data_IF_947453762599
#
_entry.id   IF_947453762599
#
_cell.length_a   1.000
_cell.length_b   1.000
_cell.length_c   1.000
_cell.angle_alpha   90.00
_cell.angle_beta   90.00
_cell.angle_gamma   90.00
#
_symmetry.space_group_name_H-M   'P 1'
#
loop_
_entity.id
_entity.type
_entity.pdbx_description
1 polymer ?
#
# COMPACT_ATOMS: atom_id res chain seq x y z
N UNK A 1 -1.67 11.51 4.41
CA UNK A 1 -2.74 11.05 5.56
C UNK A 1 -1.79 10.21 5.77
N UNK A 2 -2.55 10.24 7.71
CA UNK A 2 -2.16 9.06 8.47
C UNK A 2 -1.88 7.72 8.84
N UNK A 3 -0.88 7.25 8.97
CA UNK A 3 -1.11 5.37 9.27
C UNK A 3 -2.29 5.22 10.69
N UNK A 4 -3.20 4.49 10.03
CA UNK A 4 -4.48 4.26 11.05
C UNK A 4 -3.93 3.16 12.28
N UNK A 5 -2.90 2.78 12.13
CA UNK A 5 -2.65 2.08 13.20
C UNK A 5 -2.36 3.20 14.42
N UNK A 6 -2.89 2.24 15.93
CA UNK A 6 -2.93 2.82 16.70
C UNK A 6 -1.64 3.17 17.43
N UNK A 7 -1.14 4.66 17.50
CA UNK A 7 0.56 4.93 18.18
C UNK A 7 1.11 5.22 16.83
N UNK A 8 1.03 5.17 15.64
CA UNK A 8 1.64 5.47 14.88
C UNK A 8 1.73 6.74 14.06
N UNK A 9 2.89 7.57 14.34
CA UNK A 9 2.66 8.53 13.88
C UNK A 9 3.12 8.81 11.85
N UNK A 10 3.38 7.23 11.65
CA UNK A 10 3.80 7.86 9.90
C UNK A 10 3.00 8.01 9.05
N UNK A 11 3.31 8.30 7.83
CA UNK A 11 2.69 8.44 6.54
C UNK A 11 1.67 7.57 6.52
N UNK A 12 0.72 7.00 5.90
CA UNK A 12 0.37 6.05 5.19
C UNK A 12 0.63 6.48 3.55
N UNK A 13 1.25 5.30 2.91
CA UNK A 13 1.93 4.76 2.21
C UNK A 13 1.04 3.47 0.93
N UNK A 14 0.17 2.81 1.88
CA UNK A 14 -0.47 2.05 1.30
C UNK A 14 -2.35 1.80 1.96
N UNK A 15 -2.94 1.58 0.83
CA UNK A 15 -3.94 0.96 1.20
C UNK A 15 -4.47 -0.84 1.44
N UNK A 16 -4.91 -1.16 3.05
CA UNK A 16 -4.86 -2.52 2.97
C UNK A 16 -6.47 -2.62 2.29
N UNK A 17 -6.99 -3.52 1.83
CA UNK A 17 -8.06 -4.39 1.31
C UNK A 17 -8.19 -4.87 1.90
N UNK A 18 -9.15 -5.64 3.00
CA UNK A 18 -9.17 -6.47 4.08
C UNK A 18 -10.86 -6.93 4.19
N UNK A 19 -11.21 -8.30 3.66
CA UNK A 19 -12.08 -8.82 3.16
C UNK A 19 -13.29 -8.69 3.99
N UNK A 20 -13.31 -8.86 5.22
CA UNK A 20 -14.36 -9.18 6.32
C UNK A 20 -14.24 -7.40 7.23
N UNK A 21 -13.70 -6.65 7.08
CA UNK A 21 -14.32 -5.19 7.30
C UNK A 21 -13.28 -4.03 6.39
N UNK A 22 -13.71 -2.93 6.55
CA UNK A 22 -13.51 -1.36 5.75
C UNK A 22 -12.03 -1.69 6.17
N UNK A 23 -11.45 -1.16 4.62
CA UNK A 23 -10.28 -0.79 3.97
C UNK A 23 -9.47 0.40 4.99
N UNK A 24 -8.16 -0.21 5.16
CA UNK A 24 -7.13 0.87 6.29
C UNK A 24 -6.16 1.60 5.65
N UNK A 25 -5.81 2.29 5.90
CA UNK A 25 -4.57 3.37 4.96
C UNK A 25 -2.96 3.12 6.22
N UNK A 26 -2.46 2.40 5.79
CA UNK A 26 -0.94 2.24 6.73
C UNK A 26 0.27 2.76 5.99
N UNK A 27 1.37 3.18 6.78
CA UNK A 27 2.55 3.00 6.67
C UNK A 27 3.60 1.84 5.92
N UNK A 28 4.10 1.81 5.63
CA UNK A 28 5.09 0.53 4.62
C UNK A 28 5.11 -0.48 5.57
N UNK A 29 5.51 0.04 7.03
CA UNK A 29 6.10 -0.85 8.25
C UNK A 29 4.72 -1.29 8.61
N UNK A 30 3.73 -1.65 8.38
CA UNK A 30 2.49 -1.94 8.99
C UNK A 30 1.33 -2.74 7.85
N UNK A 31 1.88 -2.14 6.56
CA UNK A 31 1.10 -2.86 5.20
C UNK A 31 2.40 -4.06 5.42
N UNK A 32 4.14 -4.13 5.80
CA UNK A 32 4.16 -5.42 5.56
C UNK A 32 4.21 -6.44 6.23
N UNK A 33 3.47 -5.59 7.70
CA UNK A 33 2.70 -6.69 8.71
C UNK A 33 1.88 -7.53 8.11
N UNK A 34 1.10 -6.29 7.66
CA UNK A 34 -0.52 -7.03 7.28
C UNK A 34 -0.99 -7.71 6.25
N UNK A 35 -0.05 -7.19 5.75
CA UNK A 35 -0.13 -8.42 3.96
C UNK A 35 0.07 -9.93 4.16
N UNK A 36 0.81 -10.08 5.19
CA UNK A 36 1.24 -11.35 6.04
C UNK A 36 -0.46 -12.01 6.23
N UNK A 37 -1.54 -11.68 6.95
CA UNK A 37 -2.69 -11.77 7.25
C UNK A 37 -3.12 -12.38 5.58
N UNK A 38 -3.88 -14.25 5.88
CA UNK A 38 -4.90 -14.34 4.78
C UNK A 38 -5.79 -13.44 4.49
N UNK A 39 -5.59 -13.35 3.06
CA UNK A 39 -6.79 -12.49 2.36
C UNK A 39 -6.72 -11.14 2.54
N UNK A 40 -5.88 -10.70 2.88
CA UNK A 40 -5.30 -8.98 3.41
C UNK A 40 -4.47 -8.36 2.08
N UNK A 41 -4.91 -7.73 1.45
CA UNK A 41 -4.16 -7.39 0.10
C UNK A 41 -3.34 -5.92 0.41
N UNK A 42 -2.06 -5.39 0.10
CA UNK A 42 -1.89 -4.01 0.34
C UNK A 42 -1.26 -4.02 -1.22
N UNK A 43 -2.21 -2.28 -1.12
CA UNK A 43 -2.19 -1.71 -2.13
C UNK A 43 -1.45 -0.37 -2.17
N UNK A 44 -0.35 -0.01 -2.74
CA UNK A 44 0.51 1.12 -3.05
C UNK A 44 -0.62 2.23 -3.30
N UNK A 45 -0.55 3.49 -2.54
CA UNK A 45 -0.88 4.27 -2.67
C UNK A 45 -0.43 5.46 -3.83
N UNK A 46 -1.25 5.62 -4.88
CA UNK A 46 -0.20 5.80 -6.41
C UNK A 46 0.07 7.15 -6.22
N UNK A 47 0.41 8.29 -5.15
CA UNK A 47 0.99 8.78 -5.23
C UNK A 47 2.70 8.66 -4.95
N UNK A 48 3.12 7.21 -4.33
CA UNK A 48 4.74 6.33 -4.59
C UNK A 48 4.93 5.76 -6.15
N UNK A 49 4.20 5.99 -7.10
CA UNK A 49 3.97 5.16 -8.16
C UNK A 49 4.49 6.04 -9.42
N UNK A 50 4.21 7.40 -9.32
CA UNK A 50 4.79 8.13 -10.43
C UNK A 50 5.77 8.90 -11.06
N UNK A 51 6.99 7.40 -10.87
CA UNK A 51 7.64 7.61 -11.56
C UNK A 51 8.60 6.64 -12.04
N UNK A 52 7.41 5.66 -12.84
CA UNK A 52 8.16 4.99 -13.58
C UNK A 52 8.84 5.49 -14.98
N UNK A 53 10.43 5.08 -14.81
CA UNK A 53 11.08 5.58 -15.88
C UNK A 53 10.82 5.09 -17.24
N UNK A 54 10.12 6.02 -18.46
CA UNK A 54 10.19 5.81 -19.62
C UNK A 54 10.66 4.55 -20.13
N UNK A 55 10.65 3.41 -20.63
CA UNK A 55 11.29 2.21 -20.83
C UNK A 55 10.67 0.83 -20.24
N UNK A 56 9.58 1.23 -19.20
CA UNK A 56 9.45 -0.50 -18.80
C UNK A 56 8.04 -1.27 -19.51
N UNK A 57 7.68 -0.04 -20.65
CA UNK A 57 6.26 -0.36 -21.02
C UNK A 57 6.44 -0.94 -22.46
N UNK A 58 7.42 -0.83 -23.53
CA UNK A 58 7.62 -1.23 -25.13
C UNK A 58 8.35 -2.30 -24.90
N UNK A 59 8.23 -3.52 -25.39
CA UNK A 59 8.52 -4.68 -25.69
C UNK A 59 7.43 -4.84 -27.00
N UNK A 60 7.36 -3.80 -27.85
CA UNK A 60 6.63 -4.53 -29.14
C UNK A 60 7.81 -5.05 -29.88
N UNK A 61 7.11 -6.25 -30.75
CA UNK A 61 7.96 -6.79 -31.59
C UNK A 61 7.77 -7.24 -32.79
#
# INVERSE_FOLDING_TARGET
MECTQEGCNSEATFELHIPWTENEYVCAGHARVRSRQEGVVADALTAAAEELPEGAANREN
#
